data_IF_558446721262
#
_entry.id   IF_558446721262
#
_cell.length_a   1.000
_cell.length_b   1.000
_cell.length_c   1.000
_cell.angle_alpha   90.00
_cell.angle_beta   90.00
_cell.angle_gamma   90.00
#
_symmetry.space_group_name_H-M   'P 1'
#
loop_
_entity.id
_entity.type
_entity.pdbx_description
1 polymer ?
#
# COMPACT_ATOMS: atom_id res chain seq x y z
N UNK A 1 -19.88 -8.31 -0.50
CA UNK A 1 -19.31 -7.49 -1.41
C UNK A 1 -19.70 -6.97 -2.70
N UNK A 2 -18.45 -7.93 -3.49
CA UNK A 2 -18.13 -8.43 -4.90
C UNK A 2 -19.60 -8.38 -5.79
N UNK A 3 -20.37 -9.60 -5.10
CA UNK A 3 -21.26 -9.67 -5.89
C UNK A 3 -22.39 -8.33 -6.06
N UNK A 4 -22.31 -7.57 -4.60
CA UNK A 4 -23.40 -6.42 -4.72
C UNK A 4 -22.60 -5.43 -5.71
N UNK A 5 -21.48 -5.44 -5.60
CA UNK A 5 -20.56 -4.22 -6.50
C UNK A 5 -21.20 -4.64 -8.14
N UNK A 6 -20.94 -6.03 -8.79
CA UNK A 6 -21.01 -6.71 -9.41
C UNK A 6 -22.76 -5.86 -10.29
N UNK A 7 -23.53 -6.36 -9.41
CA UNK A 7 -25.15 -6.12 -9.49
C UNK A 7 -24.88 -4.34 -10.00
N UNK A 8 -24.73 -3.33 -9.51
CA UNK A 8 -24.57 -2.13 -9.82
C UNK A 8 -23.72 -1.61 -10.56
N UNK A 9 -23.00 -2.29 -11.53
CA UNK A 9 -22.26 -2.04 -12.64
C UNK A 9 -22.98 -1.16 -13.57
N UNK A 10 -23.40 -0.53 -14.13
CA UNK A 10 -24.00 0.09 -15.46
C UNK A 10 -24.16 -0.57 -16.42
N UNK A 11 -25.80 -1.38 -16.90
CA UNK A 11 -25.77 -2.03 -17.99
C UNK A 11 -24.91 -2.29 -18.88
N UNK A 12 -24.61 -3.66 -19.69
CA UNK A 12 -23.79 -3.48 -20.84
C UNK A 12 -22.41 -3.72 -20.33
N UNK A 13 -21.80 -3.48 -18.82
CA UNK A 13 -20.12 -3.33 -18.60
C UNK A 13 -20.56 -4.32 -17.71
N UNK A 14 -19.30 -5.26 -18.28
CA UNK A 14 -18.71 -6.89 -17.29
C UNK A 14 -17.57 -6.20 -16.92
N UNK A 15 -17.35 -6.42 -15.44
CA UNK A 15 -16.24 -6.60 -14.89
C UNK A 15 -15.53 -8.13 -14.82
N UNK A 16 -14.61 -8.13 -15.04
CA UNK A 16 -13.83 -9.23 -14.99
C UNK A 16 -13.68 -9.80 -13.25
N UNK A 17 -13.69 -10.94 -13.46
CA UNK A 17 -13.52 -11.31 -12.09
C UNK A 17 -12.15 -12.05 -11.96
N UNK A 18 -11.16 -11.51 -10.89
CA UNK A 18 -9.79 -12.33 -10.66
C UNK A 18 -9.54 -13.10 -9.71
N UNK A 19 -9.73 -14.18 -9.65
CA UNK A 19 -9.15 -15.00 -8.48
C UNK A 19 -7.53 -14.80 -7.81
N UNK A 20 -7.34 -14.91 -6.34
CA UNK A 20 -5.96 -15.09 -6.46
C UNK A 20 -6.09 -15.65 -5.04
N UNK A 21 -4.66 -15.60 -4.59
CA UNK A 21 -4.38 -16.69 -2.91
C UNK A 21 -3.98 -15.46 -2.27
N UNK A 22 -4.71 -15.00 -1.06
CA UNK A 22 -4.70 -14.13 0.18
C UNK A 22 -3.77 -14.33 0.99
N UNK A 23 -2.84 -13.47 1.88
CA UNK A 23 -2.83 -13.97 3.20
C UNK A 23 -3.35 -13.50 4.51
N UNK A 24 -3.16 -14.10 5.08
CA UNK A 24 -4.23 -14.00 6.48
C UNK A 24 -3.71 -12.67 7.22
N UNK A 25 -4.62 -12.42 7.94
CA UNK A 25 -4.85 -11.10 9.28
C UNK A 25 -3.21 -10.58 9.41
N UNK A 26 -2.86 -9.51 9.41
CA UNK A 26 -1.44 -8.56 10.40
C UNK A 26 -1.51 -9.30 11.71
N UNK A 27 -3.15 -9.47 12.10
CA UNK A 27 -2.78 -9.63 13.71
C UNK A 27 -1.86 -11.14 13.97
N UNK A 28 -2.48 -11.72 12.95
CA UNK A 28 -2.05 -13.44 13.19
C UNK A 28 -0.43 -13.54 12.82
N UNK A 29 0.12 -12.85 11.93
CA UNK A 29 1.33 -12.34 11.69
C UNK A 29 2.11 -11.52 12.88
N UNK A 30 1.47 -10.98 13.54
CA UNK A 30 2.08 -10.00 14.75
C UNK A 30 2.23 -10.90 15.76
N UNK A 31 1.39 -11.72 15.99
CA UNK A 31 0.78 -12.50 16.87
C UNK A 31 2.08 -13.82 17.07
N UNK A 32 2.33 -14.19 15.94
CA UNK A 32 3.36 -14.94 15.36
C UNK A 32 4.86 -14.94 15.76
N UNK A 33 4.73 -13.35 15.70
CA UNK A 33 6.31 -12.76 15.43
C UNK A 33 6.55 -12.57 17.43
N UNK A 34 5.40 -12.25 17.84
CA UNK A 34 5.31 -12.26 19.46
C UNK A 34 5.65 -13.70 20.11
N UNK A 35 5.58 -14.59 19.78
CA UNK A 35 5.38 -15.36 19.94
C UNK A 35 6.57 -16.56 19.52
N UNK A 36 7.17 -16.28 18.94
CA UNK A 36 8.44 -16.42 18.10
C UNK A 36 9.97 -15.80 18.82
N UNK A 37 9.41 -14.62 19.17
CA UNK A 37 10.64 -13.85 19.88
C UNK A 37 10.20 -14.53 21.30
N UNK A 38 9.12 -14.46 22.03
CA UNK A 38 8.93 -15.02 23.15
C UNK A 38 9.86 -16.14 23.44
N UNK A 39 9.58 -17.01 22.24
CA UNK A 39 10.12 -18.85 22.43
C UNK A 39 11.89 -18.68 22.61
N UNK A 40 12.45 -17.69 21.40
CA UNK A 40 13.25 -17.69 21.41
C UNK A 40 14.34 -16.48 22.40
N UNK A 41 13.77 -16.13 23.47
CA UNK A 41 14.02 -15.90 24.78
C UNK A 41 14.00 -16.86 25.93
N UNK A 42 12.66 -17.67 25.85
CA UNK A 42 13.10 -18.70 26.87
C UNK A 42 14.02 -19.47 26.34
N UNK A 43 14.11 -19.97 25.38
CA UNK A 43 15.25 -20.46 24.62
C UNK A 43 16.85 -20.49 25.12
N UNK A 44 16.98 -18.60 25.43
CA UNK A 44 18.24 -17.87 25.61
C UNK A 44 18.32 -18.22 27.19
N UNK A 45 17.65 -19.06 28.04
CA UNK A 45 18.24 -19.62 29.17
C UNK A 45 18.93 -20.78 29.12
N UNK A 46 18.72 -21.49 27.59
CA UNK A 46 19.73 -22.77 27.90
C UNK A 46 20.97 -22.57 26.85
N UNK A 47 20.31 -21.83 25.72
CA UNK A 47 21.24 -21.98 24.09
C UNK A 47 21.45 -20.63 23.57
N UNK A 48 21.76 -19.93 24.83
CA UNK A 48 21.72 -18.37 24.73
C UNK A 48 22.66 -17.84 22.74
N UNK A 49 23.49 -18.67 22.44
CA UNK A 49 24.00 -18.34 21.01
C UNK A 49 22.62 -18.65 20.01
N UNK A 50 21.75 -19.67 19.76
CA UNK A 50 21.02 -20.17 19.23
C UNK A 50 19.70 -19.47 19.73
N UNK A 51 19.57 -19.06 20.54
CA UNK A 51 18.50 -17.77 20.62
C UNK A 51 18.68 -16.61 20.37
N UNK A 52 20.26 -16.22 19.91
CA UNK A 52 20.55 -14.78 19.67
C UNK A 52 20.22 -15.27 17.75
N UNK A 53 20.45 -16.07 17.72
CA UNK A 53 20.74 -16.28 15.86
C UNK A 53 18.65 -16.34 15.81
N UNK A 54 18.25 -16.85 16.45
CA UNK A 54 16.79 -16.71 16.05
C UNK A 54 15.81 -15.39 16.45
N UNK A 55 16.63 -14.78 17.39
CA UNK A 55 16.06 -13.24 18.07
C UNK A 55 16.90 -12.23 16.36
N UNK A 56 17.34 -12.77 16.04
CA UNK A 56 17.76 -11.80 14.63
C UNK A 56 16.95 -12.15 13.85
N UNK A 57 16.95 -13.37 13.35
CA UNK A 57 15.87 -13.32 12.25
C UNK A 57 14.61 -13.58 12.14
N UNK A 58 13.63 -13.62 13.56
CA UNK A 58 12.65 -12.93 13.64
C UNK A 58 12.02 -11.65 13.43
N UNK A 59 13.41 -10.67 14.17
CA UNK A 59 13.34 -9.31 14.21
C UNK A 59 13.72 -8.75 12.90
N UNK A 60 14.17 -9.46 11.45
CA UNK A 60 14.68 -9.06 10.55
C UNK A 60 13.06 -9.31 9.39
N UNK A 61 12.51 -10.72 10.28
CA UNK A 61 11.31 -10.86 9.52
C UNK A 61 10.57 -9.83 9.82
N UNK A 62 9.80 -9.31 11.31
CA UNK A 62 9.20 -8.36 11.74
C UNK A 62 9.86 -6.75 10.96
N UNK A 63 10.89 -6.65 10.46
CA UNK A 63 11.15 -5.45 9.68
C UNK A 63 11.15 -5.58 8.40
N UNK A 64 10.65 -6.53 7.93
CA UNK A 64 10.23 -6.50 6.35
C UNK A 64 9.05 -6.56 6.50
N UNK A 65 8.13 -7.29 6.96
CA UNK A 65 6.68 -6.75 7.70
C UNK A 65 6.07 -5.36 7.73
N UNK A 66 7.30 -4.79 8.43
CA UNK A 66 6.98 -3.33 8.73
C UNK A 66 6.84 -2.67 7.74
N UNK A 67 7.80 -2.83 6.77
CA UNK A 67 8.14 -2.42 5.10
C UNK A 67 7.14 -2.62 4.50
N UNK A 68 5.92 -3.46 4.57
CA UNK A 68 5.26 -3.93 3.18
C UNK A 68 5.79 -5.12 2.31
N UNK A 69 6.89 -5.71 3.08
CA UNK A 69 7.07 -6.42 2.00
C UNK A 69 7.35 -8.15 2.78
N UNK A 70 7.08 -8.90 1.99
CA UNK A 70 6.50 -10.35 2.85
C UNK A 70 7.78 -10.89 3.64
N UNK A 71 7.37 -11.03 4.94
CA UNK A 71 7.91 -11.61 5.87
C UNK A 71 8.17 -12.96 6.03
N UNK A 72 9.15 -13.46 6.46
CA UNK A 72 9.73 -14.99 6.40
C UNK A 72 8.47 -15.95 7.03
N UNK A 73 7.86 -15.69 8.76
CA UNK A 73 6.77 -15.90 8.83
C UNK A 73 5.35 -16.05 8.18
N UNK A 74 5.18 -14.77 7.09
CA UNK A 74 3.84 -14.57 6.60
C UNK A 74 4.04 -16.13 5.87
N UNK A 75 5.24 -16.68 5.06
CA UNK A 75 4.89 -17.52 3.73
C UNK A 75 4.36 -19.02 4.54
N UNK A 76 4.78 -19.29 5.65
CA UNK A 76 4.28 -20.29 6.43
C UNK A 76 2.68 -20.23 7.30
N UNK A 77 2.18 -19.12 6.61
CA UNK A 77 0.76 -18.83 7.30
C UNK A 77 0.13 -19.28 5.79
N UNK A 78 -1.28 -19.79 6.61
CA UNK A 78 -2.43 -20.07 5.85
C UNK A 78 -3.00 -19.30 4.80
N UNK A 79 -3.48 -19.71 3.41
CA UNK A 79 -3.70 -18.13 2.61
C UNK A 79 -5.32 -19.24 2.24
N UNK A 80 -5.67 -17.99 1.76
CA UNK A 80 -7.29 -17.85 1.74
C UNK A 80 -7.19 -17.52 0.28
N UNK A 81 -8.57 -17.52 -0.46
CA UNK A 81 -8.64 -17.45 -1.82
C UNK A 81 -9.45 -15.74 -1.98
N UNK A 82 -9.05 -15.10 -2.54
CA UNK A 82 -9.69 -13.58 -2.78
C UNK A 82 -9.75 -13.13 -3.93
N UNK A 83 -10.72 -12.46 -4.43
CA UNK A 83 -10.82 -12.08 -6.18
C UNK A 83 -11.28 -10.70 -5.94
N UNK A 84 -10.68 -9.94 -7.19
CA UNK A 84 -10.29 -8.63 -7.47
C UNK A 84 -11.88 -8.46 -8.91
N UNK A 85 -12.70 -7.24 -8.54
CA UNK A 85 -13.15 -7.01 -9.91
C UNK A 85 -12.41 -6.46 -10.86
N UNK A 86 -12.26 -6.42 -11.97
CA UNK A 86 -11.75 -5.30 -12.95
C UNK A 86 -12.48 -4.90 -14.05
N UNK A 87 -12.62 -3.64 -14.25
CA UNK A 87 -12.93 -3.48 -15.64
C UNK A 87 -11.88 -2.74 -16.04
N UNK A 88 -12.11 -2.19 -17.09
CA UNK A 88 -10.49 -2.14 -18.70
C UNK A 88 -11.88 -1.30 -19.44
N UNK A 89 -11.06 0.07 -20.14
CA UNK A 89 -11.42 1.01 -21.21
C UNK A 89 -9.87 1.15 -21.83
N UNK A 90 -9.42 0.35 -22.39
CA UNK A 90 -8.67 0.84 -23.51
C UNK A 90 -8.73 2.34 -24.88
N UNK A 91 -7.51 2.79 -24.55
CA UNK A 91 -7.74 4.12 -25.70
C UNK A 91 -6.63 3.38 -27.12
N UNK A 92 -7.19 4.27 -28.06
CA UNK A 92 -6.50 3.91 -28.99
C UNK A 92 -6.17 5.22 -30.13
N UNK A 93 -4.53 5.90 -30.08
CA UNK A 93 -3.93 5.52 -29.41
C UNK A 93 -3.87 5.77 -28.09
N UNK A 94 -2.95 4.01 -27.74
CA UNK A 94 -2.84 4.46 -25.81
C UNK A 94 -1.47 5.42 -25.85
N UNK A 95 -1.36 6.49 -25.05
CA UNK A 95 -0.02 7.15 -24.44
C UNK A 95 0.66 6.55 -22.88
N UNK A 96 -0.65 6.37 -22.38
CA UNK A 96 -0.06 5.84 -20.90
C UNK A 96 -1.23 4.78 -20.30
N UNK A 97 -1.22 4.55 -19.24
CA UNK A 97 -2.10 3.74 -18.15
C UNK A 97 -2.42 4.88 -16.68
N UNK A 98 -3.87 4.64 -16.40
CA UNK A 98 -3.87 5.25 -15.14
C UNK A 98 -5.21 3.65 -14.88
N UNK A 99 -4.23 3.30 -13.40
CA UNK A 99 -4.95 1.95 -12.65
C UNK A 99 -5.72 3.20 -11.42
N UNK A 100 -7.33 2.97 -11.36
CA UNK A 100 -7.55 3.95 -10.02
C UNK A 100 -8.78 2.47 -8.87
N UNK A 101 -8.50 2.44 -7.70
CA UNK A 101 -8.97 1.26 -7.04
C UNK A 101 -9.25 1.62 -6.09
N UNK A 102 -9.89 0.71 -4.88
CA UNK A 102 -10.88 1.08 -4.07
C UNK A 102 -10.66 -0.40 -3.14
N UNK A 103 -10.51 -0.44 -2.24
CA UNK A 103 -10.65 -2.01 -1.02
C UNK A 103 -11.76 -2.28 -1.73
N UNK A 104 -12.53 -3.61 -1.74
CA UNK A 104 -13.53 -4.22 -1.85
C UNK A 104 -14.08 -4.07 0.25
N UNK A 105 -13.03 -4.39 0.95
CA UNK A 105 -13.09 -5.01 2.25
C UNK A 105 -12.61 -3.78 2.96
N UNK A 106 -13.49 -2.79 4.04
CA UNK A 106 -12.92 -2.04 5.01
C UNK A 106 -13.08 -2.42 6.45
N UNK A 107 -12.01 -2.05 7.03
CA UNK A 107 -11.90 -2.40 8.53
C UNK A 107 -13.64 -1.54 9.19
N UNK A 108 -14.24 -2.12 10.13
CA UNK A 108 -15.89 -2.01 10.45
C UNK A 108 -15.47 -0.80 11.86
N UNK A 109 -14.40 -0.55 12.76
CA UNK A 109 -14.53 0.40 13.55
C UNK A 109 -12.84 1.03 13.33
N UNK A 110 -12.85 2.29 13.13
CA UNK A 110 -11.07 3.27 13.39
C UNK A 110 -11.48 3.44 14.71
N UNK A 111 -10.68 3.16 15.99
CA UNK A 111 -10.08 3.80 16.69
C UNK A 111 -9.64 5.00 16.46
N UNK A 112 -10.03 6.13 16.55
CA UNK A 112 -9.58 7.66 16.36
C UNK A 112 -8.33 6.80 17.22
N UNK A 113 -7.13 6.51 17.43
CA UNK A 113 -5.93 6.38 17.50
C UNK A 113 -5.87 8.28 17.95
N UNK A 114 -5.76 8.66 19.16
CA UNK A 114 -5.49 9.58 19.66
C UNK A 114 -3.93 9.83 19.44
N UNK A 115 -3.93 11.81 18.60
CA UNK A 115 -2.95 11.67 17.89
C UNK A 115 -1.36 11.26 18.92
N UNK A 116 -1.71 11.52 20.40
CA UNK A 116 -1.00 11.28 21.38
C UNK A 116 -0.54 10.17 21.23
N UNK A 117 -1.30 8.50 21.03
CA UNK A 117 -0.93 7.54 21.00
C UNK A 117 -0.12 7.10 19.88
N UNK A 118 -0.40 7.62 18.70
CA UNK A 118 0.39 7.28 17.35
C UNK A 118 1.89 7.52 17.34
N UNK A 119 2.44 9.00 17.99
CA UNK A 119 4.11 8.80 18.38
C UNK A 119 4.52 7.90 19.23
N UNK A 120 4.22 7.46 20.08
CA UNK A 120 4.56 6.86 21.61
C UNK A 120 4.34 5.27 21.37
N UNK A 121 3.47 4.91 20.07
CA UNK A 121 3.68 3.49 19.42
C UNK A 121 4.76 3.40 18.39
N UNK A 122 4.70 4.05 17.66
CA UNK A 122 6.21 4.02 16.46
C UNK A 122 7.43 4.05 17.61
N UNK A 123 7.75 4.87 18.39
CA UNK A 123 8.78 4.77 19.20
C UNK A 123 8.91 3.45 20.27
N UNK A 124 7.74 2.77 20.85
CA UNK A 124 7.93 1.76 21.30
C UNK A 124 8.68 0.35 20.18
N UNK A 125 7.76 0.50 18.84
CA UNK A 125 8.40 -0.51 17.83
C UNK A 125 9.60 -0.07 17.92
N UNK A 126 10.22 0.82 17.05
CA UNK A 126 11.90 1.71 17.34
C UNK A 126 12.89 0.82 18.84
N UNK A 127 12.12 1.16 19.63
CA UNK A 127 12.97 1.06 20.90
C UNK A 127 12.87 -0.59 20.75
N UNK A 128 11.95 -1.62 20.64
CA UNK A 128 11.55 -2.98 20.85
C UNK A 128 12.77 -3.25 19.66
N UNK A 129 12.64 -2.71 18.48
CA UNK A 129 13.66 -3.21 17.39
C UNK A 129 15.41 -3.01 17.56
N UNK A 130 15.66 -1.80 18.47
CA UNK A 130 16.85 -1.97 18.81
C UNK A 130 17.13 -2.28 20.29
N UNK A 131 16.49 -2.70 21.25
CA UNK A 131 16.74 -3.37 21.86
C UNK A 131 17.11 -4.72 21.68
N UNK A 132 15.69 -5.62 20.56
CA UNK A 132 16.53 -6.64 20.05
C UNK A 132 17.34 -6.84 19.47
N UNK A 133 17.90 -5.91 18.32
CA UNK A 133 19.49 -5.81 17.94
C UNK A 133 20.31 -6.21 18.35
N UNK A 134 20.27 -5.52 19.98
CA UNK A 134 21.11 -5.33 20.59
C UNK A 134 21.78 -6.58 21.36
N UNK A 135 20.61 -7.09 21.95
CA UNK A 135 20.57 -8.62 22.38
C UNK A 135 21.15 -9.62 21.72
N UNK A 136 20.92 -9.74 20.44
CA UNK A 136 20.94 -10.46 19.32
C UNK A 136 22.78 -10.40 19.00
N UNK A 137 23.33 -9.05 19.17
CA UNK A 137 24.34 -8.39 19.32
C UNK A 137 25.35 -8.87 19.91
N UNK A 138 24.98 -8.56 21.64
CA UNK A 138 25.52 -9.08 22.61
C UNK A 138 25.38 -11.03 22.66
N UNK A 139 24.11 -11.76 22.18
CA UNK A 139 24.38 -13.13 22.43
C UNK A 139 25.66 -13.67 21.07
N UNK A 140 25.52 -13.05 20.52
CA UNK A 140 26.37 -13.46 19.58
C UNK A 140 28.26 -12.97 19.68
N UNK A 141 28.21 -12.04 20.56
CA UNK A 141 29.64 -11.56 21.35
C UNK A 141 30.10 -12.53 21.95
N UNK A 142 28.65 -12.66 23.16
CA UNK A 142 29.61 -13.48 24.51
C UNK A 142 28.65 -14.94 24.72
N UNK A 143 29.35 -16.11 24.08
CA UNK A 143 28.15 -17.33 23.96
C UNK A 143 28.65 -18.16 25.40
N UNK A 144 29.16 -17.01 26.08
CA UNK A 144 29.76 -18.58 27.67
C UNK A 144 29.09 -17.45 28.61
N UNK A 145 27.69 -17.57 29.11
CA UNK A 145 27.40 -18.06 30.36
C UNK A 145 28.05 -17.02 31.43
N UNK A 146 27.64 -15.84 31.46
CA UNK A 146 27.16 -14.51 32.29
C UNK A 146 26.19 -13.95 32.47
N UNK A 147 25.64 -13.47 33.61
CA UNK A 147 24.52 -13.46 34.29
C UNK A 147 23.18 -12.64 33.78
N UNK A 148 23.62 -11.77 32.16
CA UNK A 148 23.09 -11.19 31.35
C UNK A 148 21.64 -12.11 30.97
N UNK A 149 21.11 -13.02 31.28
CA UNK A 149 19.94 -13.83 30.88
C UNK A 149 19.19 -13.43 30.90
N UNK A 150 18.86 -12.90 32.29
CA UNK A 150 17.68 -12.23 32.81
C UNK A 150 17.35 -11.09 32.33
N UNK A 151 18.37 -10.40 31.81
CA UNK A 151 17.91 -9.09 30.91
C UNK A 151 17.16 -9.49 29.61
N UNK A 152 17.94 -10.50 28.77
CA UNK A 152 17.44 -11.02 27.78
C UNK A 152 16.02 -11.33 28.05
N UNK A 153 15.57 -11.77 28.76
CA UNK A 153 14.12 -12.49 28.86
C UNK A 153 13.80 -11.32 29.59
N UNK A 154 13.59 -10.56 30.23
CA UNK A 154 13.17 -8.85 30.49
C UNK A 154 12.89 -8.39 29.00
N UNK A 155 14.10 -7.84 28.12
CA UNK A 155 13.69 -7.13 27.15
C UNK A 155 12.40 -7.80 25.93
N UNK A 156 12.81 -9.17 25.68
CA UNK A 156 12.28 -10.28 25.15
C UNK A 156 10.65 -10.24 25.34
N UNK A 157 10.77 -10.32 26.98
CA UNK A 157 8.92 -9.93 27.60
C UNK A 157 8.58 -8.59 27.29
N UNK A 158 9.13 -7.63 27.42
CA UNK A 158 8.73 -6.72 26.94
C UNK A 158 8.06 -6.29 25.38
N UNK A 159 9.01 -6.68 24.62
CA UNK A 159 9.31 -6.78 23.39
C UNK A 159 7.75 -7.56 22.74
N UNK A 160 7.93 -8.86 23.06
CA UNK A 160 6.18 -10.00 23.04
C UNK A 160 5.18 -9.30 23.50
N UNK A 161 5.37 -8.23 24.86
CA UNK A 161 3.94 -7.74 25.50
C UNK A 161 3.83 -6.32 24.59
N UNK A 162 4.68 -5.92 23.95
CA UNK A 162 3.96 -4.72 22.95
C UNK A 162 3.58 -5.19 21.69
N UNK A 163 3.95 -6.34 21.09
CA UNK A 163 3.31 -6.28 19.96
C UNK A 163 2.11 -7.24 20.66
N UNK A 164 1.97 -8.09 21.72
CA UNK A 164 0.32 -8.70 22.08
C UNK A 164 -0.68 -7.52 22.00
N UNK A 165 0.31 -6.55 22.93
CA UNK A 165 -1.03 -5.03 23.05
C UNK A 165 -1.17 -4.60 21.79
N UNK A 166 -0.10 -4.56 20.35
CA UNK A 166 -0.43 -4.02 18.65
C UNK A 166 -1.13 -4.86 18.24
N UNK A 167 -0.96 -6.10 18.78
CA UNK A 167 -2.10 -7.42 18.09
C UNK A 167 -3.76 -7.40 18.80
N UNK A 168 -3.97 -6.96 19.53
CA UNK A 168 -4.98 -6.92 20.52
C UNK A 168 -5.52 -5.43 20.32
N UNK A 169 -4.91 -4.16 19.78
CA UNK A 169 -5.29 -3.18 19.81
C UNK A 169 -5.67 -3.14 18.22
N UNK A 170 -5.22 -3.93 17.01
CA UNK A 170 -5.33 -4.06 16.28
C UNK A 170 -6.24 -4.90 15.75
N UNK A 171 -6.67 -6.18 16.73
CA UNK A 171 -7.46 -7.31 16.31
C UNK A 171 -9.60 -6.20 16.84
N UNK A 172 -8.78 -5.39 18.00
CA UNK A 172 -10.30 -4.40 18.12
C UNK A 172 -10.46 -3.63 17.08
N UNK A 173 -9.74 -3.33 16.26
CA UNK A 173 -9.89 -2.24 15.37
C UNK A 173 -10.24 -3.09 13.90
N UNK A 174 -9.57 -4.46 13.86
CA UNK A 174 -10.65 -5.24 12.62
C UNK A 174 -12.04 -5.48 12.76
N UNK A 175 -13.02 -5.19 12.17
CA UNK A 175 -14.23 -5.39 11.95
C UNK A 175 -14.26 -4.57 10.49
N UNK A 176 -15.13 -6.00 10.02
CA UNK A 176 -15.48 -5.55 8.69
C UNK A 176 -16.63 -4.16 9.04
N UNK A 177 -16.64 -3.09 8.54
CA UNK A 177 -17.87 -1.71 8.25
C UNK A 177 -17.87 -2.30 6.31
N UNK A 178 -19.14 -2.42 5.83
CA UNK A 178 -19.52 -2.01 4.33
C UNK A 178 -19.42 -0.55 4.49
N UNK A 179 -18.27 -0.18 4.39
CA UNK A 179 -17.93 1.23 3.95
C UNK A 179 -17.81 1.15 2.13
N UNK A 180 -19.18 1.35 1.42
CA UNK A 180 -19.14 1.10 0.31
C UNK A 180 -18.67 2.64 -0.37
N UNK A 181 -18.27 3.56 -0.14
CA UNK A 181 -18.23 4.77 -0.90
C UNK A 181 -16.89 4.77 -1.61
N UNK A 182 -15.77 3.99 -1.56
CA UNK A 182 -14.73 3.45 -2.22
C UNK A 182 -15.41 2.92 -3.90
N UNK A 183 -16.03 1.79 -3.15
CA UNK A 183 -16.75 1.35 -4.72
C UNK A 183 -17.41 2.07 -5.36
N UNK A 184 -18.75 2.92 -4.48
CA UNK A 184 -19.62 3.46 -5.25
C UNK A 184 -19.15 4.43 -6.22
N UNK A 185 -18.01 4.88 -5.53
CA UNK A 185 -16.68 6.11 -5.98
C UNK A 185 -16.80 5.61 -7.32
N UNK A 186 -15.78 4.32 -7.73
CA UNK A 186 -15.47 3.40 -8.51
C UNK A 186 -16.51 3.67 -9.65
N UNK A 187 -17.59 2.67 -9.52
CA UNK A 187 -18.54 2.82 -9.89
C UNK A 187 -19.07 4.24 -11.15
N UNK A 188 -19.11 5.20 -9.95
CA UNK A 188 -19.42 6.63 -10.96
C UNK A 188 -18.38 6.59 -11.78
N UNK A 189 -17.16 6.21 -11.44
CA UNK A 189 -15.83 6.94 -12.44
C UNK A 189 -16.57 6.21 -13.67
N UNK A 190 -16.43 4.72 -13.50
CA UNK A 190 -16.76 3.87 -14.61
C UNK A 190 -18.04 4.06 -15.21
N UNK A 191 -18.92 4.41 -15.12
CA UNK A 191 -20.18 5.63 -15.88
C UNK A 191 -19.88 6.88 -16.63
N UNK A 192 -18.75 8.02 -15.72
CA UNK A 192 -18.29 8.95 -16.57
C UNK A 192 -17.30 8.50 -17.57
N UNK A 193 -16.33 7.87 -17.32
CA UNK A 193 -15.23 7.27 -18.46
C UNK A 193 -15.92 6.50 -19.67
N UNK A 194 -17.26 6.06 -19.47
CA UNK A 194 -17.65 5.68 -20.63
C UNK A 194 -18.43 6.16 -21.40
N UNK A 195 -19.54 7.69 -20.86
CA UNK A 195 -19.55 8.30 -21.61
C UNK A 195 -18.78 9.70 -22.05
N UNK A 196 -17.75 9.12 -21.29
CA UNK A 196 -16.72 10.90 -21.74
C UNK A 196 -15.59 10.15 -21.01
N UNK A 197 -14.82 9.48 -21.92
CA UNK A 197 -13.03 8.90 -21.86
C UNK A 197 -12.19 9.72 -21.91
N UNK A 198 -10.94 9.74 -20.62
CA UNK A 198 -9.94 10.63 -20.98
C UNK A 198 -8.91 10.00 -22.10
N UNK A 199 -8.91 11.08 -23.14
CA UNK A 199 -7.86 11.15 -24.55
C UNK A 199 -6.44 10.65 -24.15
N UNK A 200 -6.47 9.51 -24.83
CA UNK A 200 -5.15 8.49 -25.23
C UNK A 200 -4.46 8.05 -23.70
N UNK A 201 -5.21 7.59 -22.81
CA UNK A 201 -5.33 6.98 -21.75
C UNK A 201 -6.52 5.51 -21.01
N UNK A 202 -5.10 4.48 -21.11
CA UNK A 202 -5.63 3.16 -20.99
C UNK A 202 -6.35 3.48 -19.15
N UNK A 203 -7.56 3.35 -18.97
CA UNK A 203 -8.56 3.02 -18.07
C UNK A 203 -8.41 1.66 -17.13
N UNK A 204 -7.80 1.64 -16.09
CA UNK A 204 -8.28 0.21 -15.52
C UNK A 204 -8.73 0.67 -14.24
N UNK A 205 -10.13 -0.09 -13.69
CA UNK A 205 -10.72 0.35 -12.62
C UNK A 205 -10.61 -0.90 -11.98
N UNK A 206 -9.86 -1.15 -10.61
CA UNK A 206 -9.84 -2.45 -9.73
C UNK A 206 -10.68 -2.27 -8.67
N UNK A 207 -11.67 -2.87 -8.48
CA UNK A 207 -12.44 -3.62 -7.10
C UNK A 207 -11.41 -4.34 -6.10
N UNK A 208 -10.56 -3.99 -5.11
CA UNK A 208 -9.63 -4.57 -4.86
C UNK A 208 -9.68 -5.65 -3.39
N UNK A 209 -10.12 -6.89 -3.90
CA UNK A 209 -10.14 -7.69 -2.43
C UNK A 209 -8.75 -7.70 -1.40
N UNK A 210 -8.97 -8.09 -0.37
CA UNK A 210 -8.28 -8.54 0.53
C UNK A 210 -6.92 -6.76 0.52
N UNK A 211 -7.73 -5.50 0.39
CA UNK A 211 -7.19 -4.80 0.78
C UNK A 211 -6.92 -4.29 2.19
N UNK A 212 -7.13 -4.47 2.68
CA UNK A 212 -6.94 -4.44 4.43
C UNK A 212 -6.32 -5.68 4.80
N UNK A 213 -5.83 -6.36 4.47
CA UNK A 213 -4.55 -7.59 4.60
C UNK A 213 -3.62 -7.29 3.79
N UNK A 214 -2.72 -6.11 3.97
CA UNK A 214 -1.39 -6.25 3.73
C UNK A 214 -1.97 -5.40 1.90
N UNK A 215 -2.48 -5.34 1.41
CA UNK A 215 -3.21 -4.70 -0.51
C UNK A 215 -3.24 -5.51 -1.12
N UNK A 216 -3.36 -7.61 -0.61
CA UNK A 216 -3.08 -8.39 -0.99
C UNK A 216 -3.69 -8.06 -2.58
N UNK A 217 -4.75 -7.47 -2.52
CA UNK A 217 -5.36 -7.38 -3.98
C UNK A 217 -5.09 -6.59 -4.92
N UNK A 218 -4.33 -5.39 -4.69
CA UNK A 218 -3.20 -4.67 -5.90
C UNK A 218 -2.05 -5.74 -5.68
N UNK A 219 -1.65 -6.14 -4.85
CA UNK A 219 -0.45 -6.88 -5.17
C UNK A 219 -0.38 -7.90 -6.55
N UNK A 220 -1.52 -8.45 -6.22
CA UNK A 220 -1.91 -9.57 -6.98
C UNK A 220 -1.99 -9.07 -8.46
N UNK A 221 -3.33 -8.20 -8.59
CA UNK A 221 -3.46 -7.40 -9.79
C UNK A 221 -2.35 -6.69 -10.91
N UNK A 222 -1.15 -6.13 -9.49
CA UNK A 222 0.04 -6.24 -10.61
C UNK A 222 0.79 -7.25 -10.53
N UNK A 223 0.59 -8.20 -10.25
CA UNK A 223 1.79 -9.51 -10.34
C UNK A 223 1.29 -10.26 -11.82
N UNK A 224 -0.37 -10.11 -11.72
CA UNK A 224 -0.74 -10.39 -12.96
C UNK A 224 -0.88 -9.69 -14.34
N UNK A 225 -0.87 -8.30 -13.87
CA UNK A 225 -1.39 -7.22 -14.81
C UNK A 225 -0.35 -6.55 -15.21
N UNK A 226 0.58 -5.92 -14.51
CA UNK A 226 1.57 -5.17 -14.52
C UNK A 226 2.07 -5.28 -16.11
N UNK A 227 2.77 -6.49 -16.47
CA UNK A 227 3.38 -6.48 -17.94
C UNK A 227 2.19 -6.14 -18.95
N UNK A 228 1.10 -6.30 -18.86
CA UNK A 228 -0.40 -5.19 -19.50
C UNK A 228 -0.48 -4.30 -19.60
N UNK A 229 -0.09 -3.32 -18.54
CA UNK A 229 -0.38 -1.77 -18.57
C UNK A 229 0.74 -1.16 -19.47
N UNK A 230 0.17 -0.12 -19.87
CA UNK A 230 0.98 0.35 -21.36
C UNK A 230 1.57 1.31 -20.92
N UNK A 231 2.77 2.13 -21.51
CA UNK A 231 3.52 3.35 -21.31
C UNK A 231 3.64 3.52 -19.80
N UNK A 232 3.99 4.96 -19.73
CA UNK A 232 3.69 5.65 -18.11
C UNK A 232 2.57 4.79 -17.38
N UNK A 233 2.44 4.21 -16.20
CA UNK A 233 1.42 4.26 -15.19
C UNK A 233 1.56 4.93 -14.09
N UNK A 234 0.46 5.53 -13.85
CA UNK A 234 -0.05 5.88 -12.46
C UNK A 234 -1.34 5.10 -12.11
N UNK A 235 -1.26 5.15 -10.78
CA UNK A 235 -1.97 4.54 -9.68
C UNK A 235 -2.64 5.38 -8.55
N UNK A 236 -3.77 5.43 -8.68
CA UNK A 236 -4.83 6.20 -7.48
C UNK A 236 -5.67 5.50 -6.94
N UNK A 237 -5.04 5.21 -5.15
CA UNK A 237 -5.84 4.09 -4.31
C UNK A 237 -6.98 5.31 -3.84
N UNK A 238 -7.98 4.92 -3.51
CA UNK A 238 -9.08 5.61 -3.29
C UNK A 238 -9.50 4.78 -1.92
N UNK A 239 -9.37 5.23 -0.64
CA UNK A 239 -9.35 4.37 0.77
C UNK A 239 -10.22 5.59 1.40
N UNK A 240 -12.03 4.74 1.75
CA UNK A 240 -12.75 5.31 2.67
C UNK A 240 -13.18 7.10 1.78
N UNK A 241 -13.43 7.11 0.59
CA UNK A 241 -13.28 8.57 0.14
C UNK A 241 -14.91 9.17 0.78
N UNK A 242 -15.52 8.71 0.69
CA UNK A 242 -16.72 9.54 1.04
C UNK A 242 -16.72 9.94 2.87
N UNK A 243 -15.83 9.81 3.54
CA UNK A 243 -15.63 10.38 4.60
C UNK A 243 -14.77 11.34 4.88
N UNK A 244 -15.68 12.52 4.87
CA UNK A 244 -14.68 14.18 5.20
C UNK A 244 -13.63 14.38 6.45
N UNK A 245 -12.53 15.05 6.09
CA UNK A 245 -12.15 15.76 4.68
C UNK A 245 -11.36 14.46 4.15
N UNK A 246 -11.80 15.15 3.00
CA UNK A 246 -11.14 14.23 1.23
C UNK A 246 -9.73 15.02 1.59
N UNK A 247 -8.66 13.55 1.62
CA UNK A 247 -7.30 14.73 1.71
C UNK A 247 -6.36 13.62 0.73
N UNK A 248 -5.26 14.07 -0.32
CA UNK A 248 -4.46 13.16 -0.69
C UNK A 248 -3.34 13.10 0.30
N UNK A 249 -2.82 11.61 0.33
CA UNK A 249 -1.81 11.07 0.89
C UNK A 249 -0.76 11.35 0.61
N UNK A 250 0.46 11.81 0.53
CA UNK A 250 1.66 12.13 0.59
C UNK A 250 3.00 11.36 1.43
N UNK A 251 2.31 10.47 2.55
CA UNK A 251 3.02 9.71 2.87
C UNK A 251 2.30 8.64 3.60
N UNK A 252 2.64 7.93 3.99
CA UNK A 252 2.04 6.66 4.33
C UNK A 252 2.80 5.28 4.75
N UNK A 253 1.94 4.55 5.87
CA UNK A 253 2.93 3.25 6.75
C UNK A 253 2.88 3.32 8.18
N UNK A 254 2.64 2.74 8.70
CA UNK A 254 2.63 2.32 10.42
C UNK A 254 3.88 2.92 10.85
N UNK A 255 5.13 2.20 10.39
CA UNK A 255 6.31 1.64 10.78
C UNK A 255 7.71 3.02 10.07
N UNK A 256 7.55 2.44 8.78
CA UNK A 256 8.08 2.89 7.61
C UNK A 256 7.37 4.18 7.18
N UNK A 257 7.43 5.55 7.02
CA UNK A 257 6.62 6.33 6.24
C UNK A 257 7.56 6.12 4.85
N UNK A 258 6.59 5.35 3.76
CA UNK A 258 6.68 5.50 2.29
C UNK A 258 6.06 7.15 1.85
N UNK A 259 7.07 7.89 0.84
CA UNK A 259 6.67 8.92 0.67
C UNK A 259 6.25 9.23 -0.80
N UNK A 260 5.56 9.60 -1.30
CA UNK A 260 4.68 9.72 -2.68
C UNK A 260 5.81 10.18 -3.46
N UNK A 261 5.75 9.60 -4.81
CA UNK A 261 6.95 10.34 -5.58
C UNK A 261 6.30 11.96 -6.21
N UNK A 262 7.00 13.04 -6.48
CA UNK A 262 6.77 13.75 -7.06
C UNK A 262 5.27 14.04 -7.83
N UNK A 263 5.16 13.10 -8.55
CA UNK A 263 4.23 13.22 -9.28
C UNK A 263 2.99 13.77 -9.15
N UNK A 264 2.73 12.75 -7.59
CA UNK A 264 1.27 12.57 -7.23
C UNK A 264 1.03 14.09 -6.49
N UNK A 265 2.03 14.33 -5.96
CA UNK A 265 1.89 15.82 -4.92
C UNK A 265 2.10 16.88 -5.74
N UNK A 266 2.65 17.02 -7.36
CA UNK A 266 2.81 17.66 -8.46
C UNK A 266 0.69 18.04 -9.26
N UNK A 267 0.37 16.63 -9.33
CA UNK A 267 -0.72 16.88 -9.49
C UNK A 267 -1.95 17.51 -8.47
N UNK A 268 -1.21 17.16 -7.25
CA UNK A 268 -2.58 17.70 -6.18
C UNK A 268 -2.55 19.58 -6.23
N UNK A 269 -1.02 19.61 -6.47
CA UNK A 269 -0.86 21.74 -6.37
C UNK A 269 -1.62 21.89 -7.54
N UNK A 270 -1.64 21.16 -9.08
CA UNK A 270 -2.47 21.44 -9.85
C UNK A 270 -3.69 21.29 -9.84
N UNK A 271 -4.44 20.50 -8.82
CA UNK A 271 -6.29 20.53 -8.53
C UNK A 271 -6.11 21.54 -7.79
N UNK A 272 -5.37 22.12 -6.22
CA UNK A 272 -5.68 23.52 -6.07
C UNK A 272 -5.92 24.84 -6.64
N UNK A 273 -5.05 24.93 -7.44
CA UNK A 273 -4.90 25.79 -9.31
C UNK A 273 -6.24 25.57 -9.60
N UNK A 274 -6.52 25.05 -10.01
CA UNK A 274 -7.91 24.68 -10.64
C UNK A 274 -9.44 24.57 -9.45
N UNK A 275 -9.13 25.49 -8.45
CA UNK A 275 -10.38 25.47 -7.51
C UNK A 275 -10.48 24.40 -6.96
N UNK A 276 -10.16 22.91 -6.67
CA UNK A 276 -10.42 22.33 -6.37
C UNK A 276 -9.17 21.46 -4.69
N UNK A 277 -9.83 22.72 -3.87
CA UNK A 277 -9.25 22.45 -2.20
C UNK A 277 -9.04 21.03 -1.82
N UNK A 278 -8.08 20.36 -2.44
CA UNK A 278 -8.02 19.08 -1.76
C UNK A 278 -6.57 18.93 -0.28
N UNK A 279 -6.13 19.14 0.76
CA UNK A 279 -5.24 18.69 1.71
C UNK A 279 -4.16 17.81 1.79
N UNK A 280 -3.37 17.88 1.75
CA UNK A 280 -2.16 16.65 1.61
C UNK A 280 -2.08 16.41 3.55
N UNK A 281 -2.07 14.90 3.45
CA UNK A 281 -2.07 14.82 4.84
C UNK A 281 -0.62 13.32 5.12
N UNK A 282 -0.25 12.84 5.71
CA UNK A 282 0.28 11.74 6.26
C UNK A 282 -0.64 10.69 7.10
N UNK A 283 -0.16 9.42 6.23
CA UNK A 283 -1.17 8.66 7.38
C UNK A 283 -0.34 7.46 7.63
N UNK A 284 -0.81 6.79 8.75
CA UNK A 284 -0.65 5.53 9.41
C UNK A 284 -0.97 4.35 8.40
N UNK A 285 -2.18 4.63 8.04
CA UNK A 285 -2.21 3.66 6.82
C UNK A 285 -1.97 3.11 5.97
N UNK A 286 -2.24 2.09 5.14
CA UNK A 286 -1.77 1.15 3.92
C UNK A 286 -2.80 1.66 3.03
N UNK A 287 -2.44 2.14 1.85
CA UNK A 287 -3.64 1.97 0.71
C UNK A 287 -2.90 1.29 -0.39
N UNK A 288 -3.77 1.47 -1.30
CA UNK A 288 -3.40 0.46 -2.40
C UNK A 288 -2.19 1.33 -3.28
N UNK A 289 -2.65 2.47 -3.12
CA UNK A 289 -1.15 3.07 -3.78
C UNK A 289 0.19 2.55 -3.30
N UNK A 290 0.48 2.60 -1.54
CA UNK A 290 1.61 2.05 -1.32
C UNK A 290 1.97 0.65 -1.64
N UNK A 291 1.17 -0.33 -2.12
CA UNK A 291 1.58 -1.42 -2.99
C UNK A 291 1.87 -1.00 -4.13
N UNK A 292 1.17 -0.23 -5.21
CA UNK A 292 2.18 0.06 -6.67
C UNK A 292 3.17 0.84 -6.18
N UNK A 293 3.78 1.38 -5.31
CA UNK A 293 4.79 2.20 -5.06
C UNK A 293 5.77 1.22 -4.85
N UNK A 294 5.34 -0.16 -3.93
CA UNK A 294 6.37 -1.02 -3.92
C UNK A 294 6.52 -1.65 -5.01
N UNK A 295 6.03 -1.88 -5.93
CA UNK A 295 6.08 -2.51 -7.49
C UNK A 295 6.76 -1.37 -8.23
N UNK A 296 7.32 -0.13 -7.86
CA UNK A 296 7.91 0.83 -8.38
C UNK A 296 7.25 2.13 -9.51
N UNK A 297 5.76 1.49 -9.14
CA UNK A 297 4.78 2.04 -9.77
C UNK A 297 4.25 3.92 -9.53
N UNK A 298 4.52 5.26 -9.53
CA UNK A 298 4.00 6.03 -9.67
C UNK A 298 2.66 5.70 -9.12
N UNK A 299 2.38 6.73 -7.83
CA UNK A 299 0.95 6.74 -7.07
C UNK A 299 0.25 7.61 -6.39
N UNK A 300 -0.94 7.86 -6.06
CA UNK A 300 -1.25 8.50 -5.06
C UNK A 300 -2.24 8.27 -4.28
N UNK A 301 -2.70 8.01 -2.92
CA UNK A 301 -3.60 7.64 -1.93
C UNK A 301 -4.94 9.09 -1.73
N UNK A 302 -6.13 9.24 -2.32
CA UNK A 302 -6.97 9.65 -2.02
C UNK A 302 -7.55 9.20 -0.48
N UNK A 303 -7.44 10.19 0.81
CA UNK A 303 -8.39 9.01 1.69
C UNK A 303 -9.24 9.80 2.54
N UNK A 304 -10.42 9.55 2.92
CA UNK A 304 -10.83 10.11 4.11
C UNK A 304 -10.25 10.60 5.66
N UNK A 305 -10.58 11.13 6.13
CA UNK A 305 -9.46 11.64 7.20
C UNK A 305 -10.60 11.68 8.53
N UNK A 306 -12.07 11.54 8.71
CA UNK A 306 -12.61 11.95 9.48
C UNK A 306 -13.00 10.41 10.41
N UNK A 307 -13.70 10.94 11.41
CA UNK A 307 -14.43 9.50 12.09
C UNK A 307 -16.28 9.59 11.94
N UNK A 308 -16.21 10.35 10.79
CA UNK A 308 -17.56 10.51 10.65
C UNK A 308 -18.09 8.95 9.43
N UNK A 309 -19.46 9.18 9.25
CA UNK A 309 -20.10 7.78 7.75
C UNK A 309 -19.70 8.44 7.00
N UNK A 310 -19.44 7.76 5.77
CA UNK A 310 -19.54 8.56 4.37
C UNK A 310 -20.77 9.28 4.10
N UNK A 311 -20.79 10.23 3.29
CA UNK A 311 -21.90 10.56 2.73
C UNK A 311 -21.59 10.63 1.50
N UNK A 312 -22.75 10.77 0.66
CA UNK A 312 -23.36 10.66 -0.94
C UNK A 312 -22.38 12.06 -1.70
N UNK A 313 -22.47 13.50 -0.91
CA UNK A 313 -21.74 14.36 -1.85
C UNK A 313 -20.77 14.60 -1.36
N UNK A 314 -19.64 13.58 -0.16
CA UNK A 314 -18.54 13.52 -0.20
C UNK A 314 -17.48 12.33 -1.23
N UNK A 315 -18.50 11.50 -1.39
CA UNK A 315 -18.26 10.17 -2.49
C UNK A 315 -18.34 10.87 -3.49
N UNK A 316 -18.95 12.13 -4.04
CA UNK A 316 -19.46 12.37 -5.53
C UNK A 316 -18.33 13.50 -5.53
N UNK A 317 -17.27 14.36 -4.15
CA UNK A 317 -16.82 14.79 -4.60
C UNK A 317 -14.74 14.09 -4.57
N UNK A 318 -15.32 12.87 -4.33
CA UNK A 318 -14.06 12.01 -4.14
C UNK A 318 -13.74 11.55 -5.52
N UNK A 319 -15.19 11.38 -6.74
CA UNK A 319 -15.62 11.25 -7.49
C UNK A 319 -14.85 12.34 -8.84
N UNK A 320 -15.13 13.50 -8.16
CA UNK A 320 -14.52 14.67 -9.00
C UNK A 320 -13.26 14.62 -8.94
N UNK A 321 -12.55 14.83 -7.58
CA UNK A 321 -11.21 14.67 -7.32
C UNK A 321 -10.22 13.78 -8.37
N UNK A 322 -10.75 12.98 -8.48
CA UNK A 322 -10.05 11.40 -9.07
C UNK A 322 -10.41 11.64 -10.44
N UNK A 323 -11.43 12.31 -11.19
CA UNK A 323 -11.58 12.30 -12.44
C UNK A 323 -10.82 13.67 -12.79
N UNK A 324 -10.72 14.34 -12.40
CA UNK A 324 -10.04 16.14 -12.15
C UNK A 324 -8.19 15.28 -12.65
N UNK A 325 -7.73 14.69 -11.59
CA UNK A 325 -6.65 14.01 -11.47
C UNK A 325 -6.25 13.04 -12.82
N UNK A 326 -7.23 12.31 -12.78
CA UNK A 326 -6.64 11.58 -14.21
C UNK A 326 -7.41 11.93 -15.81
N UNK A 327 -7.30 13.34 -15.61
CA UNK A 327 -7.22 14.19 -16.90
C UNK A 327 -6.63 15.08 -16.81
N UNK A 328 -5.69 15.52 -15.48
CA UNK A 328 -4.59 16.02 -15.32
C UNK A 328 -3.29 15.26 -15.85
N UNK A 329 -3.53 13.97 -15.94
CA UNK A 329 -2.86 13.33 -15.95
C UNK A 329 -2.74 12.67 -17.50
N UNK A 330 -3.22 12.51 -17.86
CA UNK A 330 -3.82 12.48 -19.03
C UNK A 330 -3.20 13.68 -20.31
N UNK A 331 -3.37 14.56 -19.93
CA UNK A 331 -2.75 15.94 -20.19
C UNK A 331 -1.16 15.97 -20.42
N UNK A 332 -0.63 15.88 -19.15
CA UNK A 332 0.61 15.79 -19.06
C UNK A 332 1.22 14.81 -20.31
N UNK A 333 0.67 13.87 -19.78
CA UNK A 333 1.44 12.40 -21.06
C UNK A 333 1.22 12.71 -22.54
N UNK A 334 0.24 13.93 -22.81
CA UNK A 334 -0.20 14.54 -24.03
C UNK A 334 1.18 15.84 -24.64
N UNK A 335 1.58 16.32 -23.43
CA UNK A 335 2.60 17.51 -23.67
C UNK A 335 3.57 16.92 -23.44
N UNK A 336 4.48 15.67 -23.25
CA UNK A 336 5.47 14.93 -22.94
C UNK A 336 5.77 14.83 -24.66
N UNK A 337 4.79 14.18 -25.97
CA UNK A 337 5.29 14.07 -27.27
C UNK A 337 5.92 15.89 -27.38
N UNK A 338 5.80 16.52 -27.43
CA UNK A 338 6.01 18.01 -27.84
C UNK A 338 7.71 18.24 -27.87
N UNK A 339 8.06 17.22 -26.53
CA UNK A 339 9.55 17.75 -26.10
C UNK A 339 10.56 17.25 -27.08
N UNK A 340 11.02 17.80 -27.30
CA UNK A 340 12.58 17.29 -28.44
C UNK A 340 13.08 16.09 -27.43
N UNK A 341 13.19 15.17 -28.62
CA UNK A 341 14.28 13.83 -27.74
C UNK A 341 15.11 14.15 -27.59
N UNK A 342 16.36 15.07 -27.62
CA UNK A 342 17.19 15.33 -26.14
C UNK A 342 16.94 16.11 -25.08
N UNK A 343 15.72 16.43 -25.17
CA UNK A 343 14.89 16.98 -23.89
C UNK A 343 14.64 16.15 -23.02
N UNK A 344 14.22 14.97 -23.44
CA UNK A 344 13.49 13.73 -21.94
C UNK A 344 14.41 13.26 -22.05
N UNK A 345 16.05 13.12 -22.74
CA UNK A 345 17.43 12.23 -22.19
C UNK A 345 17.79 13.54 -20.90
N UNK A 346 17.94 14.73 -20.99
CA UNK A 346 18.02 15.59 -20.13
C UNK A 346 17.17 15.95 -18.67
N UNK A 347 16.26 15.35 -19.22
CA UNK A 347 15.13 15.38 -18.16
C UNK A 347 15.42 14.06 -17.42
N UNK A 348 15.80 13.19 -18.19
CA UNK A 348 15.87 11.70 -16.94
C UNK A 348 17.43 12.08 -16.64
N UNK A 349 18.13 12.27 -17.38
CA UNK A 349 19.79 12.81 -16.52
C UNK A 349 19.72 13.75 -15.16
N UNK A 350 18.95 14.60 -15.36
CA UNK A 350 18.50 15.95 -14.27
C UNK A 350 17.67 14.89 -13.44
N UNK A 351 16.62 14.11 -13.58
CA UNK A 351 15.89 13.53 -12.66
C UNK A 351 16.48 12.07 -11.98
N UNK A 352 17.53 11.84 -12.75
CA UNK A 352 18.77 10.80 -12.14
C UNK A 352 19.90 11.21 -11.13
N UNK A 353 20.39 12.66 -11.24
CA UNK A 353 20.99 13.64 -10.48
C UNK A 353 20.99 14.08 -8.77
N UNK A 354 19.26 14.22 -9.38
CA UNK A 354 18.55 15.09 -7.98
C UNK A 354 18.24 14.08 -6.90
N UNK A 355 18.15 12.23 -6.83
CA UNK A 355 17.99 11.51 -5.87
C UNK A 355 16.70 10.98 -6.10
N UNK A 356 15.83 11.90 -6.77
CA UNK A 356 14.58 12.14 -7.10
C UNK A 356 14.07 11.60 -8.49
N UNK A 357 14.28 10.17 -8.45
CA UNK A 357 14.18 9.63 -10.02
C UNK A 357 12.64 9.44 -9.96
N UNK A 358 11.71 10.05 -10.68
CA UNK A 358 10.92 9.69 -11.81
C UNK A 358 11.46 8.45 -12.80
N UNK A 359 11.46 6.97 -12.43
CA UNK A 359 11.29 6.62 -12.95
C UNK A 359 10.11 6.44 -13.83
N UNK A 360 9.80 6.07 -14.81
CA UNK A 360 9.13 5.96 -16.29
C UNK A 360 9.31 4.14 -15.87
N UNK A 361 7.92 3.38 -15.83
CA UNK A 361 8.32 1.97 -15.70
C UNK A 361 8.84 1.80 -17.22
N UNK A 362 9.66 0.91 -17.47
CA UNK A 362 10.44 0.68 -18.39
C UNK A 362 9.43 0.29 -19.48
N UNK A 363 9.51 0.97 -20.53
CA UNK A 363 8.95 0.43 -21.34
C UNK A 363 9.07 -1.28 -22.42
N UNK A 364 7.50 -1.64 -22.08
CA UNK A 364 7.72 -3.03 -22.42
C UNK A 364 8.04 -3.73 -23.56
N UNK A 365 9.16 -2.97 -24.27
CA UNK A 365 10.09 -3.42 -25.19
C UNK A 365 11.11 -3.65 -25.45
N UNK A 366 12.10 -3.17 -24.12
CA UNK A 366 13.15 -4.04 -24.10
C UNK A 366 13.97 -5.20 -23.35
N UNK A 367 12.85 -6.19 -23.00
CA UNK A 367 13.03 -7.56 -22.55
C UNK A 367 13.11 -8.68 -23.41
N UNK A 368 12.42 -8.31 -24.63
CA UNK A 368 12.33 -9.75 -24.96
C UNK A 368 13.37 -9.81 -26.40
N UNK A 369 14.76 -8.80 -26.31
CA UNK A 369 15.42 -9.35 -27.34
C UNK A 369 16.48 -10.07 -26.63
N UNK A 370 16.74 -9.87 -25.44
CA UNK A 370 17.68 -10.84 -24.85
C UNK A 370 17.42 -12.35 -24.52
N UNK A 371 16.76 -12.93 -24.97
CA UNK A 371 16.24 -14.47 -25.15
C UNK A 371 16.42 -15.46 -25.90
N UNK A 372 17.07 -15.26 -26.61
CA UNK A 372 17.26 -15.44 -27.75
C UNK A 372 19.35 -15.83 -28.75
N UNK A 373 19.57 -17.24 -27.98
CA UNK A 373 20.96 -17.85 -28.19
C UNK A 373 21.79 -18.05 -27.66
N UNK A 374 20.96 -19.01 -26.42
CA UNK A 374 22.33 -20.17 -26.18
C UNK A 374 21.71 -21.17 -25.35
#
# INVERSE_FOLDING_TARGET
>A
MLHRVRERLPEGIQGRIEGFVAFVSPSVVLGLHAFALLASGLLGLYQPLLAGVLCAVFTLSLLTEGTGRTSVLRRFLPKQASYNLVWKRAAEPSLGTIVISAPLDTPRWRPSQPRWLKRPMKLVLYAAFVVTGLLALRALAEPWGRPTQGMYVGALLVLAAALLLGMIVHRRSVGFREDASGPAALIELIRRFESDPPPGLDVWIVFTGCGYAYQNGMGAFLGMRGKRLKGPVFVLGLDEPGIPPLSAVVSEGPLYAQHHRSTGPALVERLRWAGLDIRSTDTNRITDARAAMLWGYRALGLAGGGEGQPTGPDTLRAVQVAEALTRLYAEDLRRVPDLHPDLRSLLREAEGEAGTVLRLAPEPGDEDEAVGDA
#
